data_IF_367213840843
#
_entry.id   IF_367213840843
#
_cell.length_a   1.000
_cell.length_b   1.000
_cell.length_c   1.000
_cell.angle_alpha   90.00
_cell.angle_beta   90.00
_cell.angle_gamma   90.00
#
_symmetry.space_group_name_H-M   'P 1'
#
loop_
_entity.id
_entity.type
_entity.pdbx_description
1 polymer ?
#
# COMPACT_ATOMS: atom_id res chain seq x y z
N UNK A 1 3.12 -35.53 -39.31
CA UNK A 1 4.07 -34.99 -38.10
C UNK A 1 3.76 -33.78 -37.43
N UNK A 2 2.93 -33.32 -36.68
CA UNK A 2 2.97 -31.94 -35.92
C UNK A 2 4.34 -31.73 -35.08
N UNK A 3 5.05 -31.00 -35.41
CA UNK A 3 6.28 -30.25 -34.75
C UNK A 3 5.83 -30.01 -33.52
N UNK A 4 5.86 -30.37 -32.48
CA UNK A 4 5.23 -29.67 -31.35
C UNK A 4 6.48 -28.55 -31.20
N UNK A 5 6.13 -27.33 -30.83
CA UNK A 5 7.00 -26.44 -30.61
C UNK A 5 7.35 -26.47 -29.29
N UNK A 6 8.77 -26.14 -29.53
CA UNK A 6 9.38 -26.12 -28.31
C UNK A 6 9.22 -24.91 -26.99
N UNK A 7 8.93 -25.60 -26.01
CA UNK A 7 8.36 -24.33 -24.78
C UNK A 7 9.98 -23.55 -24.97
N UNK A 8 9.37 -21.81 -24.75
CA UNK A 8 10.48 -20.87 -25.06
C UNK A 8 10.69 -21.24 -23.15
N UNK A 9 11.79 -19.56 -23.10
CA UNK A 9 12.51 -19.88 -21.56
C UNK A 9 11.60 -19.58 -20.36
N UNK A 10 10.30 -18.56 -20.54
CA UNK A 10 9.20 -18.21 -20.05
C UNK A 10 8.21 -19.62 -19.75
N UNK A 11 8.14 -20.30 -20.53
CA UNK A 11 6.91 -21.25 -20.22
C UNK A 11 7.39 -22.42 -19.74
N UNK A 12 8.88 -22.76 -19.79
CA UNK A 12 9.65 -23.92 -19.54
C UNK A 12 9.63 -23.52 -17.40
N UNK A 13 9.84 -22.19 -17.24
CA UNK A 13 10.04 -21.12 -16.11
C UNK A 13 8.31 -21.77 -15.28
N UNK A 14 7.20 -21.63 -16.44
CA UNK A 14 5.79 -21.29 -15.40
C UNK A 14 5.35 -22.86 -15.27
N UNK A 15 5.89 -24.45 -16.24
CA UNK A 15 5.89 -25.21 -15.95
C UNK A 15 6.78 -25.80 -14.70
N UNK A 16 7.99 -25.25 -14.21
CA UNK A 16 8.47 -25.32 -12.91
C UNK A 16 7.86 -25.01 -11.61
N UNK A 17 7.21 -23.87 -11.99
CA UNK A 17 6.26 -23.30 -10.72
C UNK A 17 4.92 -24.23 -10.66
N UNK A 18 4.26 -24.49 -11.64
CA UNK A 18 3.06 -25.62 -11.75
C UNK A 18 3.30 -27.15 -11.41
N UNK A 19 4.43 -27.69 -11.55
CA UNK A 19 4.88 -28.96 -11.14
C UNK A 19 5.65 -28.86 -9.78
N UNK A 20 4.77 -28.99 -8.77
CA UNK A 20 5.34 -28.87 -7.50
C UNK A 20 6.39 -30.18 -6.93
N UNK A 21 6.23 -30.89 -7.42
CA UNK A 21 7.76 -32.16 -7.34
C UNK A 21 8.72 -31.90 -8.53
N UNK A 22 8.91 -31.26 -9.34
CA UNK A 22 9.83 -31.71 -10.05
C UNK A 22 11.28 -30.52 -9.72
N UNK A 23 11.88 -30.65 -9.24
CA UNK A 23 13.34 -30.25 -8.39
C UNK A 23 13.19 -29.19 -7.58
N UNK A 24 12.00 -29.38 -7.25
CA UNK A 24 11.81 -28.40 -5.61
C UNK A 24 12.78 -29.03 -4.64
N UNK A 25 13.56 -27.85 -3.85
CA UNK A 25 14.09 -27.74 -2.64
C UNK A 25 14.16 -26.98 -1.65
N UNK A 26 12.70 -26.30 -1.74
CA UNK A 26 12.60 -25.39 -0.62
C UNK A 26 11.05 -25.44 -0.53
N UNK A 27 10.45 -24.72 0.56
CA UNK A 27 8.60 -25.32 0.57
C UNK A 27 8.36 -23.70 1.57
N UNK A 28 7.44 -23.26 1.02
CA UNK A 28 6.85 -22.37 1.86
C UNK A 28 5.43 -23.02 2.55
N UNK A 29 4.78 -22.14 3.76
CA UNK A 29 3.38 -22.45 4.33
C UNK A 29 2.76 -21.37 4.33
N UNK A 30 2.22 -20.93 3.59
CA UNK A 30 1.56 -19.44 3.74
C UNK A 30 -0.53 -19.45 4.03
N UNK A 31 -0.61 -18.66 4.74
CA UNK A 31 -1.81 -18.50 5.47
C UNK A 31 -1.56 -18.53 6.67
N UNK A 32 -2.29 -17.45 7.88
CA UNK A 32 -2.89 -17.75 9.26
C UNK A 32 -4.15 -18.05 9.64
N UNK A 33 -5.23 -18.64 8.87
CA UNK A 33 -6.68 -18.88 9.07
C UNK A 33 -6.63 -19.59 10.14
N UNK A 34 -7.55 -19.73 11.39
CA UNK A 34 -7.76 -20.53 12.10
C UNK A 34 -8.44 -21.80 12.16
N UNK A 35 -9.05 -21.84 11.29
CA UNK A 35 -9.84 -22.93 10.24
C UNK A 35 -9.86 -23.39 8.92
N UNK A 36 -8.21 -22.82 8.55
CA UNK A 36 -7.47 -23.45 7.51
C UNK A 36 -6.45 -23.72 7.69
N UNK A 37 -5.82 -24.86 7.01
CA UNK A 37 -4.10 -25.31 7.04
C UNK A 37 -4.00 -24.20 6.16
N UNK A 38 -2.07 -24.17 6.33
CA UNK A 38 -1.66 -22.92 5.71
C UNK A 38 -1.57 -23.67 3.94
N UNK A 39 -1.63 -22.92 3.48
CA UNK A 39 -1.45 -23.70 1.47
C UNK A 39 0.28 -23.73 1.60
N UNK A 40 0.31 -24.83 0.90
CA UNK A 40 1.93 -25.43 0.57
C UNK A 40 2.59 -24.70 -0.55
N UNK A 41 3.65 -24.17 -0.92
CA UNK A 41 4.18 -23.93 -2.27
C UNK A 41 5.93 -24.55 -2.28
N UNK A 42 5.58 -25.59 -3.43
CA UNK A 42 7.00 -25.84 -3.28
C UNK A 42 7.73 -25.13 -4.51
N UNK A 43 9.10 -25.13 -4.18
CA UNK A 43 9.83 -23.80 -5.13
C UNK A 43 11.58 -24.19 -5.06
N UNK A 44 12.14 -23.59 -5.76
CA UNK A 44 13.24 -23.92 -5.85
C UNK A 44 14.38 -22.87 -5.38
N UNK A 45 15.09 -22.85 -4.81
CA UNK A 45 16.15 -21.97 -4.19
C UNK A 45 16.64 -21.15 -5.05
N UNK A 46 17.34 -21.59 -5.85
CA UNK A 46 17.72 -20.81 -7.12
C UNK A 46 17.22 -19.58 -7.97
N UNK A 47 15.65 -19.87 -8.03
CA UNK A 47 15.41 -19.45 -8.56
C UNK A 47 15.07 -17.86 -8.07
N UNK A 48 14.82 -18.33 -6.80
CA UNK A 48 13.79 -17.42 -5.35
C UNK A 48 15.64 -17.12 -4.87
N UNK A 49 16.63 -16.90 -5.07
CA UNK A 49 17.52 -16.55 -4.98
C UNK A 49 18.22 -15.76 -5.92
N UNK A 50 17.91 -15.75 -7.14
CA UNK A 50 18.32 -15.27 -8.37
C UNK A 50 17.17 -13.95 -8.71
N UNK A 51 16.17 -14.24 -7.54
CA UNK A 51 15.25 -12.43 -7.84
C UNK A 51 15.55 -12.15 -6.98
N UNK A 52 16.37 -12.33 -5.85
CA UNK A 52 16.13 -11.52 -4.42
C UNK A 52 17.33 -11.84 -3.59
N UNK A 53 18.19 -11.06 -3.14
CA UNK A 53 19.39 -11.04 -1.90
C UNK A 53 18.87 -11.42 -0.81
N UNK A 54 17.40 -11.66 -0.74
CA UNK A 54 17.26 -11.97 0.77
C UNK A 54 16.72 -13.24 0.82
N UNK A 55 16.40 -14.10 -0.29
CA UNK A 55 16.15 -15.50 -0.67
C UNK A 55 17.72 -15.60 -0.78
N UNK A 56 18.49 -15.00 -1.08
CA UNK A 56 19.95 -15.36 -1.82
C UNK A 56 20.66 -15.97 -0.56
N UNK A 57 20.31 -14.81 0.80
CA UNK A 57 20.95 -15.33 2.25
C UNK A 57 20.39 -16.34 2.82
N UNK A 58 18.88 -16.34 2.70
CA UNK A 58 17.91 -17.27 3.18
C UNK A 58 18.33 -18.68 3.06
N UNK A 59 18.79 -18.70 1.83
CA UNK A 59 18.97 -20.30 1.88
C UNK A 59 20.39 -20.43 1.10
N UNK A 60 21.36 -20.01 0.93
CA UNK A 60 22.87 -20.41 0.55
C UNK A 60 23.94 -19.22 1.99
N UNK A 61 23.61 -18.80 2.69
CA UNK A 61 24.25 -18.27 3.83
C UNK A 61 24.72 -19.13 4.99
N UNK A 62 25.17 -18.71 5.96
CA UNK A 62 25.39 -19.51 7.35
C UNK A 62 24.27 -20.05 7.96
N UNK A 63 23.54 -19.31 8.03
CA UNK A 63 22.25 -19.01 8.62
C UNK A 63 21.30 -19.60 7.81
N UNK A 64 21.16 -20.60 6.71
CA UNK A 64 20.46 -20.96 5.77
C UNK A 64 18.86 -21.97 7.11
N UNK A 65 17.69 -21.02 6.53
CA UNK A 65 16.60 -21.99 7.00
C UNK A 65 16.58 -23.50 6.08
N UNK A 66 16.21 -24.21 7.26
CA UNK A 66 15.93 -25.63 7.57
C UNK A 66 14.79 -26.11 7.86
N UNK A 67 13.91 -26.66 7.13
CA UNK A 67 12.34 -26.82 6.70
C UNK A 67 11.55 -25.70 6.32
N UNK A 68 10.17 -25.84 6.01
CA UNK A 68 9.50 -24.91 5.70
C UNK A 68 9.43 -23.10 5.99
N UNK A 69 8.96 -22.52 5.12
CA UNK A 69 9.44 -20.89 5.69
C UNK A 69 7.47 -20.83 5.80
N UNK A 70 7.30 -19.91 6.77
CA UNK A 70 5.95 -19.80 7.49
C UNK A 70 5.77 -17.99 7.00
N UNK A 71 4.63 -18.16 6.13
CA UNK A 71 4.40 -16.31 5.64
C UNK A 71 2.70 -16.31 6.17
N UNK A 72 2.59 -15.82 7.32
CA UNK A 72 1.36 -15.90 8.03
C UNK A 72 0.64 -13.89 7.94
N UNK A 73 1.51 -13.26 6.84
CA UNK A 73 0.64 -11.83 6.79
C UNK A 73 0.00 -11.44 5.20
N UNK A 74 0.31 -12.67 4.47
CA UNK A 74 -0.27 -12.57 3.22
C UNK A 74 -1.49 -13.81 2.59
N UNK A 75 -2.21 -13.38 1.97
CA UNK A 75 -3.22 -14.35 1.69
C UNK A 75 -1.95 -15.39 0.30
N UNK A 76 -2.40 -17.03 0.38
CA UNK A 76 -1.97 -17.51 -0.53
C UNK A 76 -2.28 -17.50 -1.92
N UNK A 77 -3.32 -16.30 -2.48
CA UNK A 77 -3.46 -16.21 -3.70
C UNK A 77 -2.41 -14.84 -4.25
N UNK A 78 -2.30 -14.09 -3.39
CA UNK A 78 -1.31 -12.96 -3.55
C UNK A 78 -0.06 -13.72 -3.54
N UNK A 79 0.72 -14.83 -2.68
CA UNK A 79 2.04 -15.25 -2.78
C UNK A 79 2.23 -15.99 -3.75
N UNK A 80 1.14 -16.78 -4.62
CA UNK A 80 0.99 -17.51 -5.76
C UNK A 80 1.53 -16.04 -6.83
N UNK A 81 0.53 -15.39 -6.78
CA UNK A 81 1.44 -13.73 -7.63
C UNK A 81 2.39 -13.45 -7.60
N UNK A 82 2.72 -13.54 -6.43
CA UNK A 82 4.14 -12.91 -5.83
C UNK A 82 5.01 -14.09 -6.24
N UNK A 83 5.10 -15.50 -6.40
CA UNK A 83 5.64 -16.34 -6.99
C UNK A 83 6.10 -16.57 -8.59
N UNK A 84 4.51 -16.05 -8.83
CA UNK A 84 4.98 -16.55 -10.66
C UNK A 84 5.33 -15.13 -11.04
N UNK A 85 5.28 -13.92 -10.91
CA UNK A 85 6.38 -12.62 -10.81
C UNK A 85 7.53 -12.94 -10.73
N UNK A 86 8.19 -13.30 -9.24
CA UNK A 86 9.73 -14.63 -9.15
C UNK A 86 10.45 -15.14 -10.33
N UNK A 87 9.41 -15.96 -10.94
CA UNK A 87 9.68 -17.41 -12.07
C UNK A 87 9.72 -16.58 -13.30
N UNK A 88 9.07 -15.59 -13.60
CA UNK A 88 8.49 -15.05 -15.03
C UNK A 88 9.08 -13.60 -14.95
N UNK A 89 8.76 -12.92 -14.27
CA UNK A 89 9.06 -11.23 -14.09
C UNK A 89 8.40 -10.34 -14.87
N UNK A 90 6.74 -11.05 -14.84
CA UNK A 90 5.30 -10.71 -14.76
C UNK A 90 4.54 -10.74 -14.19
N UNK A 91 3.58 -9.55 -13.68
CA UNK A 91 2.18 -10.31 -13.80
C UNK A 91 0.88 -9.89 -14.02
N UNK A 92 0.10 -10.55 -13.79
CA UNK A 92 -0.93 -11.48 -14.30
C UNK A 92 -2.05 -10.06 -15.03
N UNK A 93 -1.50 -9.37 -16.32
CA UNK A 93 -2.47 -8.52 -16.56
C UNK A 93 -3.87 -8.28 -16.84
N UNK A 94 -4.46 -9.54 -17.13
CA UNK A 94 -5.75 -9.69 -17.31
C UNK A 94 -6.56 -9.81 -16.04
N UNK A 95 -6.30 -9.91 -14.59
CA UNK A 95 -6.74 -9.79 -13.48
C UNK A 95 -6.75 -8.74 -12.82
N UNK A 96 -7.99 -8.16 -12.43
CA UNK A 96 -7.89 -6.83 -11.47
C UNK A 96 -7.11 -7.22 -10.08
N UNK A 97 -5.74 -6.34 -9.82
CA UNK A 97 -5.46 -6.38 -8.34
C UNK A 97 -6.29 -5.69 -7.20
N UNK A 98 -7.05 -6.67 -6.21
CA UNK A 98 -7.80 -5.76 -4.79
C UNK A 98 -6.94 -5.05 -4.07
N UNK A 99 -7.52 -4.00 -3.47
CA UNK A 99 -6.32 -3.25 -2.83
C UNK A 99 -5.63 -3.67 -1.72
N UNK A 100 -6.23 -5.13 -1.22
CA UNK A 100 -5.51 -6.15 -0.28
C UNK A 100 -4.57 -6.96 -1.22
N UNK A 101 -5.27 -7.40 -2.09
CA UNK A 101 -3.99 -8.30 -2.94
C UNK A 101 -2.56 -7.01 -3.49
N UNK A 102 -2.89 -6.04 -3.18
CA UNK A 102 -1.97 -4.69 -4.04
C UNK A 102 -0.87 -4.43 -2.45
N UNK A 103 -1.30 -4.50 -1.36
CA UNK A 103 -0.61 -4.40 -0.24
C UNK A 103 -0.14 -5.01 0.11
N UNK A 104 -0.67 -6.78 -0.11
CA UNK A 104 0.08 -7.62 0.43
C UNK A 104 1.47 -7.73 -0.95
N UNK A 105 1.46 -7.64 -2.19
CA UNK A 105 2.13 -7.50 -2.54
C UNK A 105 3.44 -6.90 -2.81
N UNK A 106 3.04 -5.38 -2.37
CA UNK A 106 3.76 -4.65 -1.88
C UNK A 106 4.70 -4.76 -0.67
N UNK A 107 3.97 -5.56 0.58
CA UNK A 107 4.98 -6.22 1.67
C UNK A 107 5.59 -6.71 0.98
N UNK A 108 5.67 -8.19 0.01
CA UNK A 108 6.13 -9.19 -0.15
C UNK A 108 7.45 -8.40 -0.86
N UNK A 109 7.05 -7.57 -1.83
CA UNK A 109 7.78 -6.70 -2.47
C UNK A 109 9.49 -6.10 -1.44
N UNK A 110 8.57 -5.40 -0.69
CA UNK A 110 9.63 -4.72 0.50
C UNK A 110 10.29 -5.91 1.41
N UNK A 111 9.33 -6.94 1.50
CA UNK A 111 10.38 -7.74 3.00
C UNK A 111 11.48 -8.60 2.17
N UNK A 112 11.56 -8.65 0.67
CA UNK A 112 12.20 -9.86 -0.28
C UNK A 112 13.03 -8.23 -0.69
N UNK A 113 12.92 -7.30 -1.10
CA UNK A 113 13.70 -6.14 -1.13
C UNK A 113 13.80 -6.28 -2.84
N UNK A 114 12.47 -6.88 -3.63
CA UNK A 114 12.28 -6.60 -4.91
C UNK A 114 11.82 -5.13 -5.67
N UNK A 115 12.12 -4.31 -5.69
CA UNK A 115 12.18 -2.44 -6.67
C UNK A 115 11.47 -3.00 -7.75
N UNK A 116 12.00 -4.06 -8.05
CA UNK A 116 11.49 -4.57 -9.92
C UNK A 116 9.43 -4.79 -9.70
N UNK A 117 9.63 -5.55 -8.88
CA UNK A 117 8.03 -6.05 -8.09
C UNK A 117 7.53 -4.65 -8.29
N UNK A 118 7.55 -3.60 -7.57
CA UNK A 118 6.90 -2.49 -6.88
C UNK A 118 6.81 -1.69 -8.16
N UNK A 119 8.39 -1.69 -9.02
CA UNK A 119 8.21 -0.78 -10.54
C UNK A 119 6.73 -1.22 -11.08
N UNK A 120 7.01 -2.43 -11.68
CA UNK A 120 5.62 -3.15 -11.99
C UNK A 120 4.12 -3.05 -12.13
N UNK A 121 4.14 -3.43 -10.26
CA UNK A 121 2.91 -2.91 -9.98
C UNK A 121 2.27 -1.76 -10.06
N UNK A 122 3.17 -0.18 -9.78
CA UNK A 122 2.79 0.50 -10.05
C UNK A 122 2.16 1.06 -11.38
N UNK A 123 3.52 0.48 -12.35
CA UNK A 123 2.81 0.58 -13.99
C UNK A 123 2.19 -0.17 -14.60
N UNK A 124 1.06 -1.41 -13.44
CA UNK A 124 0.30 -1.78 -13.67
C UNK A 124 -1.35 -0.86 -13.17
N UNK A 125 -0.88 -0.08 -12.60
CA UNK A 125 -2.18 0.25 -12.17
C UNK A 125 -2.39 1.52 -12.84
N UNK A 126 -1.03 2.51 -13.67
CA UNK A 126 -1.17 3.22 -14.50
C UNK A 126 -2.01 2.93 -15.46
N UNK A 127 -2.06 1.48 -15.92
CA UNK A 127 -2.42 0.99 -17.03
C UNK A 127 -3.85 0.98 -17.41
N UNK A 128 -4.10 0.06 -16.14
CA UNK A 128 -5.44 0.25 -15.98
C UNK A 128 -6.36 0.76 -14.46
N UNK A 129 -6.43 1.92 -14.93
CA UNK A 129 -7.66 2.81 -14.14
C UNK A 129 -9.03 2.31 -14.14
N UNK A 130 -8.46 1.00 -13.21
CA UNK A 130 -10.10 0.48 -12.59
C UNK A 130 -10.03 0.43 -10.77
N UNK A 131 -8.77 1.51 -10.64
CA UNK A 131 -9.51 1.92 -9.11
C UNK A 131 -10.66 3.13 -9.10
N UNK A 132 -11.32 3.12 -7.97
CA UNK A 132 -12.69 3.84 -7.73
C UNK A 132 -12.24 5.58 -6.78
N UNK A 133 -12.74 6.32 -7.14
CA UNK A 133 -12.65 7.43 -6.29
C UNK A 133 -12.00 7.46 -4.72
N UNK A 134 -12.83 6.29 -4.17
CA UNK A 134 -12.78 5.23 -2.90
C UNK A 134 -11.51 5.11 -2.81
N UNK A 135 -10.67 4.36 -3.54
CA UNK A 135 -9.05 3.37 -3.33
C UNK A 135 -8.11 4.19 -3.55
N UNK A 136 -8.59 5.81 -3.52
CA UNK A 136 -7.69 6.68 -3.49
C UNK A 136 -6.84 6.82 -1.98
N UNK A 137 -7.38 6.92 -1.04
CA UNK A 137 -6.53 7.37 0.48
C UNK A 137 -6.23 5.82 0.35
N UNK A 138 -7.08 4.44 1.10
CA UNK A 138 -6.67 3.48 0.87
C UNK A 138 -4.85 3.28 0.24
N UNK A 139 -5.06 2.93 -1.03
CA UNK A 139 -3.36 3.69 -1.87
C UNK A 139 -2.55 4.94 -1.54
N UNK A 140 -3.14 5.79 -1.01
CA UNK A 140 -2.02 6.85 -0.57
C UNK A 140 -1.60 6.13 0.83
N UNK A 141 -2.48 6.25 1.67
CA UNK A 141 -1.91 4.80 2.70
C UNK A 141 -0.98 3.79 2.97
N UNK A 142 -0.85 2.77 1.73
CA UNK A 142 -0.01 2.22 1.22
C UNK A 142 1.19 2.38 0.79
N UNK A 143 0.97 3.54 -0.30
CA UNK A 143 2.53 4.34 -0.70
C UNK A 143 3.21 5.04 0.36
N UNK A 144 2.22 5.85 1.58
CA UNK A 144 2.64 6.57 2.50
C UNK A 144 3.64 5.02 3.20
N UNK A 145 3.29 3.68 3.48
CA UNK A 145 3.75 2.86 4.50
C UNK A 145 4.97 2.48 3.95
N UNK A 146 4.83 2.23 2.67
CA UNK A 146 6.13 1.79 2.00
C UNK A 146 7.14 2.90 1.42
N UNK A 147 6.87 3.62 1.66
CA UNK A 147 7.47 5.06 1.11
C UNK A 147 8.23 5.05 -0.40
N UNK A 148 6.82 4.55 -1.02
CA UNK A 148 6.69 4.32 -2.52
C UNK A 148 6.40 5.62 -3.38
N UNK A 149 7.35 6.25 -3.49
CA UNK A 149 7.47 7.69 -4.49
C UNK A 149 6.63 7.23 -5.66
N UNK A 150 6.83 6.21 -6.69
CA UNK A 150 5.93 6.22 -7.64
C UNK A 150 4.42 6.22 -7.57
N UNK A 151 4.31 5.30 -6.59
CA UNK A 151 2.54 5.30 -5.97
C UNK A 151 1.93 6.51 -5.73
N UNK A 152 2.81 7.50 -4.65
CA UNK A 152 2.80 8.82 -4.07
C UNK A 152 2.68 9.49 -5.05
N UNK A 153 3.23 10.05 -6.46
CA UNK A 153 2.86 10.53 -6.83
C UNK A 153 1.54 10.73 -7.83
N UNK A 154 1.15 9.12 -8.13
CA UNK A 154 0.30 8.48 -9.08
C UNK A 154 -1.28 8.99 -7.98
N UNK A 155 -1.02 8.53 -6.73
CA UNK A 155 -2.07 9.08 -5.60
C UNK A 155 -2.12 10.98 -5.77
N UNK A 156 -1.43 11.49 -6.01
CA UNK A 156 -1.36 13.03 -5.90
C UNK A 156 -2.10 13.33 -7.16
N UNK A 157 -1.87 12.96 -7.99
CA UNK A 157 -2.24 13.50 -9.34
C UNK A 157 -4.34 13.29 -9.26
N UNK A 158 -4.61 12.18 -8.43
CA UNK A 158 -5.85 12.20 -7.97
C UNK A 158 -6.63 12.78 -7.06
N UNK A 159 -5.73 12.78 -6.59
CA UNK A 159 -5.66 13.80 -5.00
C UNK A 159 -6.09 15.62 -5.32
N UNK A 160 -4.90 15.59 -6.30
CA UNK A 160 -5.19 17.51 -6.91
C UNK A 160 -6.29 17.71 -7.75
N UNK A 161 -6.75 16.16 -8.59
CA UNK A 161 -7.80 16.51 -9.58
C UNK A 161 -8.98 16.20 -8.85
N UNK A 162 -9.54 15.86 -7.90
CA UNK A 162 -11.00 15.28 -7.19
C UNK A 162 -10.72 15.84 -5.61
N UNK A 163 -10.06 17.39 -4.96
CA UNK A 163 -9.81 17.20 -3.73
C UNK A 163 -11.08 17.49 -2.93
N UNK A 164 -12.28 18.02 -3.30
CA UNK A 164 -13.20 18.48 -2.64
C UNK A 164 -14.16 17.23 -2.25
N UNK A 165 -13.98 16.37 -3.84
CA UNK A 165 -15.25 15.26 -3.13
C UNK A 165 -13.95 13.73 -2.42
N UNK A 166 -12.35 13.73 -3.08
CA UNK A 166 -11.71 12.85 -1.78
C UNK A 166 -11.51 13.60 -0.06
N UNK A 167 -12.03 14.40 0.06
CA UNK A 167 -11.59 15.33 1.61
C UNK A 167 -13.36 14.58 2.02
N UNK A 168 -14.14 14.51 1.03
CA UNK A 168 -15.87 14.22 1.67
C UNK A 168 -16.52 13.13 1.77
N UNK A 169 -15.76 11.54 1.21
CA UNK A 169 -16.14 10.53 1.17
C UNK A 169 -15.42 9.74 2.46
N UNK A 170 -15.96 8.80 2.78
CA UNK A 170 -15.97 7.76 4.01
C UNK A 170 -14.72 7.36 4.10
N UNK A 171 -13.64 7.44 3.17
CA UNK A 171 -12.16 6.62 3.00
C UNK A 171 -11.26 7.45 3.63
N UNK A 172 -11.46 8.82 3.64
CA UNK A 172 -11.11 10.11 3.45
C UNK A 172 -10.27 9.68 5.29
N UNK A 173 -11.48 9.45 5.95
CA UNK A 173 -11.88 9.25 7.75
C UNK A 173 -11.25 7.90 7.97
N UNK A 174 -11.00 7.03 6.78
CA UNK A 174 -10.39 5.61 7.34
C UNK A 174 -8.60 5.92 7.28
N UNK A 175 -8.22 7.15 6.58
CA UNK A 175 -6.83 7.75 6.54
C UNK A 175 -5.98 7.55 7.65
N UNK A 176 -4.63 7.00 7.93
CA UNK A 176 -4.13 6.95 9.05
C UNK A 176 -3.87 8.60 9.03
N UNK A 177 -3.27 8.86 10.27
CA UNK A 177 -3.50 10.02 11.10
C UNK A 177 -2.25 10.34 10.78
N UNK A 178 -0.90 9.58 10.50
CA UNK A 178 0.23 10.38 10.25
C UNK A 178 0.63 10.27 8.91
N UNK A 179 -0.45 10.19 8.33
CA UNK A 179 -0.09 10.64 6.79
C UNK A 179 -1.24 12.02 6.55
N UNK A 180 -1.70 12.85 7.41
CA UNK A 180 -2.38 14.10 7.67
C UNK A 180 -1.69 14.94 7.27
N UNK A 181 -0.46 15.24 7.78
CA UNK A 181 0.42 15.85 7.29
C UNK A 181 0.42 16.17 5.88
N UNK A 182 1.33 15.56 4.77
CA UNK A 182 1.48 15.03 3.59
C UNK A 182 0.14 15.60 2.92
N UNK A 183 -1.47 15.19 3.53
CA UNK A 183 -2.14 15.18 2.63
C UNK A 183 -2.40 17.27 2.84
N UNK A 184 -2.23 17.56 3.94
CA UNK A 184 -2.97 19.08 4.30
C UNK A 184 -1.93 19.82 3.45
N UNK A 185 0.09 19.35 3.44
CA UNK A 185 0.65 20.20 2.60
C UNK A 185 0.57 20.21 0.88
N UNK A 186 -0.36 19.05 0.21
CA UNK A 186 -0.48 18.68 -0.67
C UNK A 186 -1.70 19.46 -1.00
N UNK A 187 -2.95 19.46 -0.38
CA UNK A 187 -4.01 20.38 -1.01
C UNK A 187 -4.32 21.91 -0.20
N UNK A 188 -3.17 22.15 0.68
CA UNK A 188 -3.56 23.88 0.96
C UNK A 188 -2.48 24.46 -0.03
N UNK A 189 -1.28 23.69 -1.15
CA UNK A 189 -1.43 24.65 -2.53
C UNK A 189 -2.58 24.47 -2.89
N UNK A 190 -3.51 24.05 -3.05
CA UNK A 190 -4.38 24.38 -4.45
C UNK A 190 -5.07 25.54 -3.61
N UNK A 191 -5.69 26.61 -5.13
CA UNK A 191 -5.50 27.89 -5.21
C UNK A 191 -7.72 27.94 -4.51
N UNK A 192 -8.53 26.56 -4.57
CA UNK A 192 -9.38 27.05 -4.79
C UNK A 192 -9.81 26.44 -3.49
N UNK A 193 -8.82 25.74 -2.51
CA UNK A 193 -9.32 25.01 -1.40
C UNK A 193 -8.92 26.41 -0.34
N UNK A 194 -10.60 26.72 0.33
CA UNK A 194 -9.84 27.68 1.63
C UNK A 194 -9.10 27.10 2.80
N UNK A 195 -8.05 27.28 3.37
CA UNK A 195 -8.10 27.17 4.75
C UNK A 195 -8.87 26.83 5.85
N UNK A 196 -10.30 27.63 5.44
CA UNK A 196 -11.14 27.48 6.50
C UNK A 196 -12.18 25.88 6.45
N UNK A 197 -12.44 25.87 5.00
CA UNK A 197 -12.43 24.23 4.69
C UNK A 197 -11.67 23.11 5.24
N UNK A 198 -10.26 23.15 5.06
CA UNK A 198 -9.49 22.08 5.36
C UNK A 198 -9.34 22.02 6.94
N UNK A 199 -9.36 23.31 7.63
CA UNK A 199 -9.85 23.02 8.91
C UNK A 199 -10.86 22.06 9.31
N UNK A 200 -12.21 22.22 9.02
CA UNK A 200 -13.45 22.42 9.19
C UNK A 200 -13.34 20.26 8.77
N UNK A 201 -12.58 20.09 7.69
CA UNK A 201 -12.73 18.49 7.50
C UNK A 201 -11.49 18.06 8.68
N UNK A 202 -10.61 18.80 8.74
CA UNK A 202 -9.66 17.61 9.99
C UNK A 202 -10.32 18.08 11.20
N UNK A 203 -11.49 18.45 11.63
CA UNK A 203 -12.07 18.46 12.59
C UNK A 203 -13.03 17.35 12.51
N UNK A 204 -13.74 17.29 11.58
CA UNK A 204 -14.77 16.18 11.18
C UNK A 204 -13.49 14.90 10.89
N UNK A 205 -12.48 14.88 10.43
CA UNK A 205 -11.82 13.61 11.02
C UNK A 205 -11.39 13.15 12.42
N UNK A 206 -11.41 14.27 13.27
CA UNK A 206 -11.12 13.83 14.26
C UNK A 206 -12.13 13.49 15.31
N UNK A 207 -13.34 13.95 14.75
CA UNK A 207 -14.63 13.93 15.56
C UNK A 207 -14.79 12.06 15.11
N UNK A 208 -14.79 11.94 13.80
CA UNK A 208 -15.52 10.65 13.05
C UNK A 208 -14.28 9.36 13.87
N UNK A 209 -13.36 9.75 14.33
CA UNK A 209 -12.07 8.78 14.86
C UNK A 209 -12.54 9.17 16.20
N UNK A 210 -12.97 9.94 16.92
CA UNK A 210 -13.16 9.87 18.41
C UNK A 210 -11.75 10.74 18.85
N UNK A 211 -11.07 11.27 18.39
CA UNK A 211 -10.11 11.58 18.95
C UNK A 211 -9.87 13.05 19.57
N UNK A 212 -10.97 13.84 19.81
CA UNK A 212 -11.02 14.68 20.37
C UNK A 212 -11.46 14.16 21.45
N UNK A 213 -11.92 13.26 22.30
CA UNK A 213 -12.45 12.22 23.58
C UNK A 213 -10.95 12.18 24.40
N UNK A 214 -9.96 11.93 23.58
CA UNK A 214 -8.11 11.90 24.07
C UNK A 214 -7.48 12.22 23.74
N UNK A 215 -7.30 13.65 24.20
CA UNK A 215 -6.37 14.96 23.67
C UNK A 215 -5.05 14.65 24.07
N UNK A 216 -4.55 13.63 24.98
CA UNK A 216 -3.43 13.54 24.99
C UNK A 216 -2.42 12.37 25.02
N UNK A 217 -3.89 11.73 23.72
CA UNK A 217 -3.31 10.74 22.56
C UNK A 217 -2.59 11.37 21.87
N UNK A 218 -1.47 10.44 21.03
CA UNK A 218 -0.27 10.63 20.16
C UNK A 218 -0.77 10.88 18.59
N UNK A 219 -2.22 10.28 18.41
CA UNK A 219 -3.28 10.37 17.47
C UNK A 219 -3.62 12.19 17.27
N UNK A 220 -4.23 12.05 18.41
CA UNK A 220 -4.34 13.56 18.73
C UNK A 220 -3.43 14.71 17.86
N UNK A 221 -2.36 14.60 18.99
CA UNK A 221 -1.61 15.38 18.57
C UNK A 221 -0.53 15.73 17.14
N UNK A 222 -0.96 14.23 16.70
CA UNK A 222 -0.69 14.23 15.17
C UNK A 222 -1.89 14.92 14.32
N UNK A 223 -3.08 15.13 14.50
CA UNK A 223 -3.85 15.87 14.13
C UNK A 223 -3.83 16.95 14.08
N UNK A 224 -3.50 17.68 15.21
CA UNK A 224 -2.88 19.04 15.45
C UNK A 224 -2.16 19.54 14.87
N UNK A 225 -0.77 18.79 14.90
CA UNK A 225 0.27 18.95 14.33
C UNK A 225 0.01 19.83 12.90
N UNK A 226 -0.78 18.39 11.81
CA UNK A 226 -1.64 18.52 10.58
C UNK A 226 -2.20 20.15 10.58
N UNK A 227 -2.87 20.23 11.34
CA UNK A 227 -4.27 21.39 11.51
C UNK A 227 -3.11 22.68 11.30
N UNK A 228 -1.70 22.77 12.46
CA UNK A 228 -0.87 23.61 12.70
C UNK A 228 -0.18 24.25 11.28
N UNK A 229 0.02 22.96 10.23
CA UNK A 229 0.46 23.95 8.69
C UNK A 229 -0.51 24.69 8.03
N UNK A 230 -1.74 24.72 8.50
CA UNK A 230 -2.84 25.46 7.71
C UNK A 230 -2.24 27.21 7.59
N UNK A 231 -2.23 27.46 6.98
CA UNK A 231 -1.95 29.59 6.99
C UNK A 231 -3.16 30.31 6.94
N UNK A 232 -3.58 30.13 8.06
CA UNK A 232 -4.39 31.02 8.91
C UNK A 232 -4.21 32.73 8.39
N UNK A 233 -3.40 33.26 8.23
CA UNK A 233 -3.08 34.55 7.79
C UNK A 233 -3.98 34.78 6.57
N UNK A 234 -4.39 33.73 5.18
CA UNK A 234 -5.13 33.77 4.78
C UNK A 234 -7.01 33.98 4.86
N UNK A 235 -6.91 34.06 6.32
CA UNK A 235 -8.38 34.17 6.74
C UNK A 235 -8.84 35.47 6.59
N UNK A 236 -9.88 35.92 6.68
CA UNK A 236 -10.44 37.03 7.03
C UNK A 236 -10.99 36.92 8.58
N UNK A 237 -10.81 38.10 9.54
CA UNK A 237 -10.76 38.17 10.77
C UNK A 237 -11.92 37.80 11.22
N UNK A 238 -13.50 37.35 10.47
CA UNK A 238 -14.51 37.35 10.77
C UNK A 238 -14.56 35.97 10.26
N UNK A 239 -13.67 35.16 9.53
CA UNK A 239 -13.35 33.71 9.34
C UNK A 239 -12.53 33.38 10.62
N UNK A 240 -11.10 34.00 10.90
CA UNK A 240 -10.77 33.92 11.65
C UNK A 240 -11.55 33.39 13.17
N UNK A 241 -11.91 34.39 13.41
CA UNK A 241 -13.69 34.18 14.29
C UNK A 241 -14.34 32.69 14.76
N UNK A 242 -15.01 32.69 13.76
CA UNK A 242 -15.68 31.59 13.23
C UNK A 242 -15.05 30.24 13.04
N UNK A 243 -14.04 30.08 12.84
CA UNK A 243 -13.11 29.02 12.46
C UNK A 243 -11.78 28.75 13.80
N UNK A 244 -10.82 28.57 13.01
CA UNK A 244 -9.41 28.87 14.36
C UNK A 244 -9.73 29.02 15.81
N UNK A 245 -10.63 30.22 16.09
CA UNK A 245 -10.63 31.25 17.46
C UNK A 245 -11.65 29.65 17.94
N UNK A 246 -12.46 29.49 17.63
CA UNK A 246 -13.54 28.28 18.29
C UNK A 246 -13.02 26.71 18.17
N UNK A 247 -12.03 26.72 17.14
CA UNK A 247 -11.22 25.47 17.05
C UNK A 247 -11.08 24.39 18.36
N UNK A 248 -11.97 23.34 18.52
CA UNK A 248 -11.26 22.65 19.81
C UNK A 248 -10.24 22.03 19.74
N UNK A 249 -9.29 21.75 18.08
CA UNK A 249 -8.13 21.75 17.82
C UNK A 249 -7.06 22.82 19.15
N UNK A 250 -7.04 23.50 19.30
CA UNK A 250 -6.51 24.33 19.77
C UNK A 250 -7.10 25.34 20.62
N UNK A 251 -8.32 25.12 21.18
CA UNK A 251 -8.90 25.17 22.54
C UNK A 251 -9.55 23.70 23.31
N UNK A 252 -8.77 23.90 24.41
CA UNK A 252 -8.74 23.50 25.88
C UNK A 252 -10.26 24.06 26.75
N UNK A 253 -10.77 23.76 25.69
CA UNK A 253 -12.12 24.13 26.90
C UNK A 253 -13.07 22.81 26.86
#
# INVERSE_FOLDING_TARGET
MFCKRMPNSKERRMRLLQDDQHLTDCEFLVGDSPDKEPQRFRCHKMILASASEVFERMFYSEFNVDGPVRITEVDAKSFERFLRYVYIYEIDTEEFLSLKELGELLYLADKYMMQDLTDELVKHLKHKHNWTIGDVWPMFDLACLYENLPLLLLCYEEITKYVETLLSIDSFYELNVNHLKRVVILVSQQPHISTKFLLQKLEEYGRQNKLHENRESEQFYKLVEAACLLDFNKLSRADYKSGPAQSYLFNNK
#
